data_IF_224219684794
#
_entry.id   IF_224219684794
#
_cell.length_a   1.000
_cell.length_b   1.000
_cell.length_c   1.000
_cell.angle_alpha   90.00
_cell.angle_beta   90.00
_cell.angle_gamma   90.00
#
_symmetry.space_group_name_H-M   'P 1'
#
loop_
_entity.id
_entity.type
_entity.pdbx_description
1 polymer ?
#
# COMPACT_ATOMS: atom_id res chain seq x y z
N UNK A 1 13.87 -7.16 -24.25
CA UNK A 1 14.41 -6.19 -23.46
C UNK A 1 13.18 -5.92 -22.44
N UNK A 2 13.60 -5.48 -21.28
CA UNK A 2 13.27 -5.06 -20.17
C UNK A 2 12.48 -3.98 -20.42
N UNK A 3 11.25 -3.82 -20.37
CA UNK A 3 10.18 -2.88 -20.67
C UNK A 3 9.57 -2.63 -19.61
N UNK A 4 9.44 -0.65 -19.21
CA UNK A 4 8.61 -0.26 -17.71
C UNK A 4 7.02 -1.12 -17.78
N UNK A 5 6.61 -1.48 -18.50
CA UNK A 5 5.39 -2.38 -18.63
C UNK A 5 5.41 -3.54 -18.01
N UNK A 6 5.51 -3.32 -16.86
CA UNK A 6 5.63 -5.01 -15.55
C UNK A 6 4.63 -5.37 -15.70
N UNK A 7 3.67 -4.75 -15.97
CA UNK A 7 1.48 -5.51 -15.45
C UNK A 7 1.65 -7.16 -16.14
N UNK A 8 1.57 -7.51 -17.83
CA UNK A 8 1.77 -8.98 -17.77
C UNK A 8 3.32 -9.57 -17.14
N UNK A 9 3.58 -9.06 -16.73
CA UNK A 9 4.52 -10.14 -15.99
C UNK A 9 4.09 -10.24 -14.26
N UNK A 10 3.38 -9.16 -13.76
CA UNK A 10 3.23 -9.75 -12.26
C UNK A 10 1.67 -10.10 -12.16
N UNK A 11 1.39 -9.75 -12.95
CA UNK A 11 -0.65 -10.31 -13.48
C UNK A 11 -0.88 -10.38 -14.80
N UNK A 12 -0.33 -11.43 -15.45
CA UNK A 12 -0.87 -12.00 -16.80
C UNK A 12 -2.20 -12.53 -16.74
N UNK A 13 -2.43 -12.98 -15.66
CA UNK A 13 -4.10 -13.84 -15.48
C UNK A 13 -5.09 -12.97 -15.52
N UNK A 14 -4.59 -11.54 -15.32
CA UNK A 14 -6.14 -10.49 -15.28
C UNK A 14 -5.31 -9.74 -16.57
N UNK A 15 -4.16 -9.47 -16.91
CA UNK A 15 -4.14 -8.86 -18.06
C UNK A 15 -5.20 -9.59 -19.67
N UNK A 16 -5.00 -10.86 -19.26
CA UNK A 16 -5.42 -11.87 -20.54
C UNK A 16 -6.96 -11.74 -20.17
N UNK A 17 -7.58 -11.59 -19.23
CA UNK A 17 -9.13 -12.00 -18.58
C UNK A 17 -9.75 -10.29 -19.08
N UNK A 18 -8.67 -9.42 -18.95
CA UNK A 18 -9.27 -7.84 -19.72
C UNK A 18 -8.65 -7.60 -20.87
N UNK A 19 -8.27 -8.66 -21.88
CA UNK A 19 -7.91 -8.00 -23.32
C UNK A 19 -9.30 -9.45 -24.03
N UNK A 20 -9.39 -10.39 -23.23
CA UNK A 20 -11.03 -11.48 -23.69
C UNK A 20 -12.38 -11.20 -23.17
N UNK A 21 -12.68 -10.44 -22.47
CA UNK A 21 -14.17 -10.37 -21.26
C UNK A 21 -14.37 -9.07 -21.42
N UNK A 22 -12.81 -7.81 -21.18
CA UNK A 22 -13.59 -6.46 -21.11
C UNK A 22 -12.84 -5.54 -20.18
N UNK A 23 -13.61 -4.53 -19.93
CA UNK A 23 -13.26 -3.77 -18.59
C UNK A 23 -14.03 -4.67 -16.95
N UNK A 24 -14.76 -4.67 -17.24
CA UNK A 24 -15.66 -5.91 -16.09
C UNK A 24 -16.07 -7.09 -16.33
N UNK A 25 -15.16 -7.95 -15.90
CA UNK A 25 -15.42 -9.43 -16.04
C UNK A 25 -15.34 -10.29 -14.65
N UNK A 26 -16.45 -11.42 -14.42
CA UNK A 26 -16.29 -12.24 -13.67
C UNK A 26 -15.20 -13.09 -13.94
N UNK A 27 -14.76 -14.04 -12.73
CA UNK A 27 -13.87 -14.82 -12.11
C UNK A 27 -13.69 -15.55 -10.82
N UNK A 28 -13.05 -16.46 -10.73
CA UNK A 28 -13.00 -17.52 -9.30
C UNK A 28 -12.05 -17.18 -8.58
N UNK A 29 -11.84 -16.31 -7.55
CA UNK A 29 -10.90 -16.44 -6.58
C UNK A 29 -10.77 -17.89 -5.31
N UNK A 30 -10.09 -18.73 -6.09
CA UNK A 30 -10.47 -20.16 -5.56
C UNK A 30 -12.14 -20.60 -5.31
N UNK A 31 -12.59 -20.96 -4.62
CA UNK A 31 -13.93 -20.99 -4.06
C UNK A 31 -15.15 -19.89 -3.96
N UNK A 32 -14.45 -18.16 -4.08
CA UNK A 32 -15.04 -17.49 -4.21
C UNK A 32 -15.19 -16.55 -5.53
N UNK A 33 -16.23 -16.54 -6.13
CA UNK A 33 -16.63 -16.05 -6.97
C UNK A 33 -16.58 -14.44 -7.12
N UNK A 34 -15.84 -14.06 -8.18
CA UNK A 34 -15.22 -11.93 -8.11
C UNK A 34 -15.80 -11.91 -9.47
N UNK A 35 -16.06 -10.46 -9.19
CA UNK A 35 -16.59 -9.26 -10.13
C UNK A 35 -15.30 -8.41 -9.98
N UNK A 36 -14.49 -8.40 -11.17
CA UNK A 36 -13.26 -7.43 -11.52
C UNK A 36 -13.72 -6.29 -11.89
N UNK A 37 -13.32 -4.88 -11.68
CA UNK A 37 -13.85 -3.84 -12.18
C UNK A 37 -12.88 -3.26 -12.22
N UNK A 38 -12.40 -2.72 -13.48
CA UNK A 38 -10.99 -1.72 -14.14
C UNK A 38 -11.94 -0.39 -14.61
N UNK A 39 -13.53 -0.16 -14.75
CA UNK A 39 -13.97 1.15 -15.00
C UNK A 39 -13.76 2.22 -13.40
N UNK A 40 -13.11 3.18 -13.80
CA UNK A 40 -12.66 4.06 -12.98
C UNK A 40 -14.15 4.99 -12.35
N UNK A 41 -15.48 4.89 -12.82
CA UNK A 41 -16.49 5.32 -12.35
C UNK A 41 -17.27 4.15 -11.85
N UNK A 42 -16.99 2.99 -11.98
CA UNK A 42 -18.08 1.88 -11.30
C UNK A 42 -17.39 1.54 -9.75
N UNK A 43 -15.79 1.77 -10.02
CA UNK A 43 -14.58 1.74 -8.73
C UNK A 43 -15.27 3.12 -7.96
N UNK A 44 -15.10 3.69 -8.09
CA UNK A 44 -15.75 4.89 -7.36
C UNK A 44 -16.92 4.96 -7.05
N UNK A 45 -18.19 4.24 -7.47
CA UNK A 45 -19.34 4.28 -6.87
C UNK A 45 -19.15 2.99 -5.88
N UNK A 46 -18.36 1.99 -6.15
CA UNK A 46 -18.50 0.70 -5.41
C UNK A 46 -17.82 1.13 -3.72
N UNK A 47 -16.52 2.29 -4.04
CA UNK A 47 -16.07 2.28 -3.11
C UNK A 47 -16.43 3.73 -2.18
N UNK A 48 -17.53 4.34 -2.63
CA UNK A 48 -18.23 4.87 -1.68
C UNK A 48 -19.66 4.57 -0.74
N UNK A 49 -19.95 3.32 -1.32
CA UNK A 49 -20.86 2.70 -0.96
C UNK A 49 -20.30 1.17 0.13
N UNK A 50 -19.57 1.96 1.72
CA UNK A 50 -19.20 0.96 2.04
C UNK A 50 -20.05 0.25 2.58
N UNK A 51 -21.31 0.37 3.04
CA UNK A 51 -22.44 -0.31 3.56
C UNK A 51 -22.84 -1.07 2.44
N UNK A 52 -23.08 -0.89 1.17
CA UNK A 52 -23.46 -2.32 0.29
C UNK A 52 -22.47 -3.32 0.04
N UNK A 53 -20.72 -2.70 0.24
CA UNK A 53 -19.41 -3.56 -0.52
C UNK A 53 -18.61 -3.41 0.88
N UNK A 54 -18.98 -4.36 1.97
CA UNK A 54 -18.40 -4.56 2.95
C UNK A 54 -16.55 -5.52 2.42
N UNK A 55 -15.76 -4.90 3.13
CA UNK A 55 -14.75 -5.52 2.62
C UNK A 55 -14.91 -7.36 2.33
N UNK A 56 -14.32 -7.84 1.31
CA UNK A 56 -13.98 -9.22 1.46
C UNK A 56 -13.63 -9.82 2.15
N UNK A 57 -13.76 -11.03 3.04
CA UNK A 57 -13.02 -11.74 3.75
C UNK A 57 -12.49 -12.63 2.88
N UNK A 58 -11.79 -12.05 2.17
CA UNK A 58 -10.89 -13.40 1.14
C UNK A 58 -9.80 -14.46 2.06
N UNK A 59 -9.46 -13.73 3.09
CA UNK A 59 -8.55 -14.72 3.78
C UNK A 59 -9.12 -14.98 5.41
N UNK A 60 -9.77 -15.38 5.91
CA UNK A 60 -10.21 -15.67 7.10
C UNK A 60 -8.91 -15.61 8.27
N UNK A 61 -8.03 -16.06 8.04
CA UNK A 61 -6.68 -15.74 8.55
C UNK A 61 -6.02 -14.43 9.27
N UNK A 62 -6.41 -13.27 8.12
CA UNK A 62 -5.74 -12.50 8.01
C UNK A 62 -6.57 -11.19 9.33
N UNK A 63 -7.87 -11.34 10.12
CA UNK A 63 -8.53 -10.58 10.63
C UNK A 63 -8.28 -11.47 12.16
N UNK A 64 -7.58 -12.85 12.13
CA UNK A 64 -6.50 -12.87 13.41
C UNK A 64 -5.01 -12.57 13.48
N UNK A 65 -4.93 -11.93 12.87
CA UNK A 65 -3.39 -11.37 12.61
C UNK A 65 -3.74 -9.96 12.79
N UNK A 66 -4.44 -8.78 11.94
CA UNK A 66 -4.29 -7.68 11.37
C UNK A 66 -5.86 -7.22 12.51
N UNK A 67 -6.13 -6.43 13.52
CA UNK A 67 -7.06 -6.17 14.01
C UNK A 67 -6.93 -4.56 13.61
N UNK A 68 -8.05 -3.85 13.68
CA UNK A 68 -8.63 -1.99 13.65
C UNK A 68 -8.84 -2.28 12.05
N UNK A 69 -8.70 -0.71 11.61
CA UNK A 69 -8.98 -0.12 10.70
C UNK A 69 -9.65 -0.76 9.06
N UNK A 70 -8.12 -1.86 9.54
CA UNK A 70 -7.88 -2.67 8.14
C UNK A 70 -9.04 -3.84 8.14
N UNK A 71 -9.04 -4.15 9.01
CA UNK A 71 -9.76 -5.79 9.26
C UNK A 71 -11.87 -5.23 9.66
N UNK A 72 -11.75 -4.00 10.33
CA UNK A 72 -13.11 -3.80 10.49
C UNK A 72 -14.03 -3.06 9.45
N UNK A 73 -15.08 -3.10 9.17
CA UNK A 73 -16.35 -2.79 8.77
C UNK A 73 -17.84 -1.63 8.85
N UNK A 74 -18.27 -1.10 8.26
CA UNK A 74 -19.18 -0.74 8.81
C UNK A 74 -19.23 0.11 10.18
N UNK A 75 -20.38 0.11 11.11
CA UNK A 75 -20.47 1.57 12.47
C UNK A 75 -18.53 1.24 12.79
N UNK A 76 -18.09 0.04 13.17
CA UNK A 76 -17.07 -0.23 13.78
C UNK A 76 -15.86 0.47 13.47
N UNK A 77 -15.92 0.29 11.73
CA UNK A 77 -14.50 0.57 11.20
C UNK A 77 -14.77 2.34 11.34
N UNK A 78 -16.28 3.20 11.20
CA UNK A 78 -16.52 4.65 10.84
C UNK A 78 -15.97 5.33 12.12
N UNK A 79 -16.29 4.47 13.37
CA UNK A 79 -15.83 4.82 14.77
C UNK A 79 -14.37 4.66 15.09
N UNK A 80 -13.75 3.78 14.54
CA UNK A 80 -12.21 3.90 14.80
C UNK A 80 -11.82 4.97 13.81
N UNK A 81 -12.52 4.95 12.42
CA UNK A 81 -11.91 5.95 11.41
C UNK A 81 -11.86 7.41 12.04
N UNK A 82 -13.11 7.82 12.76
CA UNK A 82 -13.38 8.85 13.41
C UNK A 82 -12.52 9.65 14.31
N UNK A 83 -12.18 8.65 15.13
CA UNK A 83 -10.84 8.60 16.76
C UNK A 83 -9.60 8.90 16.16
N UNK A 84 -9.11 8.26 14.91
CA UNK A 84 -7.48 8.43 14.75
C UNK A 84 -7.72 9.58 13.13
N UNK A 85 -8.58 9.84 12.85
CA UNK A 85 -8.58 11.48 11.32
C UNK A 85 -7.65 12.20 12.19
N UNK A 86 -8.29 12.39 13.22
CA UNK A 86 -7.64 13.75 13.51
C UNK A 86 -6.12 13.60 14.48
N UNK A 87 -5.36 12.81 13.74
CA UNK A 87 -4.01 12.73 14.08
C UNK A 87 -3.12 12.59 12.68
N UNK A 88 -4.36 12.78 11.60
CA UNK A 88 -3.84 13.00 10.30
C UNK A 88 -4.18 13.91 9.52
N UNK A 89 -4.51 15.26 10.60
CA UNK A 89 -4.64 16.39 9.61
C UNK A 89 -3.84 17.17 9.66
N UNK A 90 -3.52 18.13 8.12
CA UNK A 90 -2.69 19.00 7.71
C UNK A 90 -0.97 19.54 8.94
N UNK A 91 -1.90 19.98 9.56
CA UNK A 91 -1.27 20.81 11.17
C UNK A 91 -0.27 19.55 11.86
N UNK A 92 -0.91 18.15 11.93
CA UNK A 92 -0.25 17.31 12.55
C UNK A 92 0.52 16.60 11.87
N UNK A 93 0.71 16.55 10.42
CA UNK A 93 1.50 16.01 9.57
C UNK A 93 2.90 16.89 9.31
N UNK A 94 2.62 18.26 9.80
CA UNK A 94 3.38 19.11 9.34
C UNK A 94 4.75 19.15 10.83
N UNK A 95 4.16 18.61 11.59
CA UNK A 95 4.64 18.43 12.99
C UNK A 95 5.41 16.61 12.96
N UNK A 96 5.07 16.05 11.70
CA UNK A 96 6.14 14.94 11.49
C UNK A 96 7.35 14.94 10.78
N UNK A 97 7.03 16.35 9.80
CA UNK A 97 8.04 16.50 8.70
C UNK A 97 9.62 16.21 8.71
N UNK A 98 9.91 17.08 10.29
CA UNK A 98 11.38 16.63 10.90
C UNK A 98 11.28 15.12 10.87
N UNK A 99 10.74 14.35 11.81
CA UNK A 99 11.08 13.19 11.84
C UNK A 99 11.46 12.17 10.73
N UNK A 100 10.55 12.74 9.46
CA UNK A 100 10.93 12.18 8.08
C UNK A 100 11.85 12.73 7.23
N UNK A 101 12.51 13.89 7.50
CA UNK A 101 13.61 14.21 7.21
C UNK A 101 15.13 13.86 8.10
N UNK A 102 14.58 13.60 9.35
CA UNK A 102 16.16 12.80 9.84
C UNK A 102 16.27 11.73 9.39
N UNK A 103 15.06 10.62 9.52
CA UNK A 103 15.66 8.86 9.17
C UNK A 103 15.59 9.05 7.59
N UNK A 104 15.39 9.93 6.95
CA UNK A 104 15.85 10.27 4.91
C UNK A 104 17.51 10.35 5.36
N UNK A 105 17.93 11.63 6.19
CA UNK A 105 19.40 11.93 6.63
C UNK A 105 20.01 11.35 6.30
N UNK A 106 19.64 10.06 7.71
CA UNK A 106 20.80 9.00 8.44
C UNK A 106 20.75 8.31 7.29
N UNK A 107 19.47 7.94 6.41
CA UNK A 107 19.98 7.01 5.52
C UNK A 107 21.18 6.95 4.27
N UNK A 108 20.92 8.56 3.97
CA UNK A 108 21.73 9.39 3.07
C UNK A 108 23.31 9.02 3.74
N UNK A 109 23.17 9.80 4.76
CA UNK A 109 24.88 9.68 5.32
C UNK A 109 25.47 8.04 5.25
N UNK A 110 24.67 7.30 5.84
CA UNK A 110 25.12 5.94 5.46
C UNK A 110 25.72 5.72 4.26
N UNK A 111 24.94 5.87 2.87
CA UNK A 111 25.35 5.65 1.77
C UNK A 111 26.50 6.47 1.42
N UNK A 112 26.59 7.17 2.16
CA UNK A 112 28.03 8.64 1.66
C UNK A 112 28.79 7.71 2.52
N UNK A 113 29.28 7.33 3.48
CA UNK A 113 29.84 6.83 4.32
C UNK A 113 30.23 5.59 3.48
N UNK A 114 29.57 4.89 3.10
CA UNK A 114 30.10 3.30 2.28
C UNK A 114 30.53 4.28 0.92
N UNK A 115 29.83 5.11 0.19
CA UNK A 115 30.51 5.64 -1.16
C UNK A 115 32.22 6.45 -0.85
N UNK A 116 32.72 6.80 0.44
CA UNK A 116 33.77 7.27 0.76
C UNK A 116 34.85 6.25 0.93
N UNK A 117 34.65 5.05 1.93
CA UNK A 117 35.19 3.93 2.60
C UNK A 117 35.63 3.21 1.29
N UNK A 118 35.31 3.30 -0.28
CA UNK A 118 35.64 2.14 -0.88
C UNK A 118 35.90 3.25 -2.09
N UNK A 119 36.71 4.71 -1.59
CA UNK A 119 37.69 5.59 -2.66
C UNK A 119 37.10 5.86 -4.16
N UNK A 120 35.78 5.21 -4.44
CA UNK A 120 34.98 5.13 -6.09
C UNK A 120 33.69 5.05 -5.62
N UNK A 121 33.14 5.06 -7.00
CA UNK A 121 31.45 4.86 -7.28
C UNK A 121 31.09 3.43 -6.78
N UNK A 122 30.32 3.23 -5.86
CA UNK A 122 29.61 1.82 -5.76
C UNK A 122 28.05 1.95 -5.95
N UNK A 123 28.25 0.14 -6.06
CA UNK A 123 26.77 0.05 -6.38
C UNK A 123 26.12 -0.41 -5.11
N UNK A 124 24.86 0.10 -5.17
CA UNK A 124 24.61 0.03 -3.38
C UNK A 124 22.74 -0.73 -3.75
N UNK A 125 22.56 -1.95 -3.05
CA UNK A 125 21.14 -2.68 -3.00
C UNK A 125 20.30 -1.77 -2.17
N UNK A 126 19.25 -0.85 -2.73
CA UNK A 126 18.77 0.16 -1.36
C UNK A 126 17.34 -0.47 -0.97
N UNK A 127 17.05 -1.42 -1.53
CA UNK A 127 16.12 -2.28 -1.23
C UNK A 127 15.88 -2.38 0.09
N UNK A 128 17.23 -2.89 1.44
CA UNK A 128 16.74 -3.05 2.90
C UNK A 128 16.86 -1.50 3.22
N UNK A 129 17.52 -0.56 2.50
CA UNK A 129 17.62 0.80 3.33
C UNK A 129 15.86 0.93 3.21
N UNK A 130 15.17 0.84 2.05
CA UNK A 130 13.49 1.56 1.78
C UNK A 130 13.25 0.82 2.82
N UNK A 131 13.39 -0.30 3.60
CA UNK A 131 12.25 -1.15 4.18
C UNK A 131 12.61 -0.42 5.44
N UNK A 132 13.87 -0.26 6.10
CA UNK A 132 14.31 0.55 7.37
C UNK A 132 14.10 1.69 7.45
N UNK A 133 14.14 2.74 6.54
CA UNK A 133 13.83 3.97 6.22
C UNK A 133 11.87 4.08 6.66
N UNK A 134 10.98 3.15 6.14
CA UNK A 134 9.86 3.23 6.26
C UNK A 134 9.28 2.68 7.55
N UNK A 135 10.23 1.94 8.25
CA UNK A 135 10.31 1.77 9.54
C UNK A 135 10.09 2.76 10.67
N UNK A 136 11.62 3.39 10.27
CA UNK A 136 12.03 4.49 11.03
C UNK A 136 10.95 5.68 11.23
N UNK A 137 10.66 5.72 10.12
CA UNK A 137 9.44 7.12 9.76
C UNK A 137 8.34 6.74 10.79
N UNK A 138 7.71 5.11 10.32
CA UNK A 138 6.41 5.14 11.26
C UNK A 138 6.94 5.15 12.70
N UNK A 139 7.70 4.38 13.04
CA UNK A 139 8.42 4.46 14.27
C UNK A 139 8.27 5.75 15.48
N UNK A 140 9.06 6.79 14.51
CA UNK A 140 9.10 7.90 14.86
C UNK A 140 7.88 9.27 15.45
N UNK A 141 6.82 8.83 14.27
CA UNK A 141 5.97 9.54 14.14
C UNK A 141 4.19 8.97 14.81
N UNK A 142 4.79 7.56 14.89
CA UNK A 142 3.67 7.10 15.46
C UNK A 142 3.50 7.22 17.55
#
# INVERSE_FOLDING_TARGET
KLTDDIQPRVMPYLMQMLKTHGRTFFTWFGPIPVIIITDPAQIKEVLNKVYDFPKANTFPMFKLIVTGIVSYDGDKWAKHRRIINPAFHLEKIKIMVPAFHKSCSEVVGEWDKLVSDKGSSCEVDVWPWLVSLTADVISRTA
#
